data_IF_755035286509
#
_entry.id   IF_755035286509
#
_cell.length_a   1.000
_cell.length_b   1.000
_cell.length_c   1.000
_cell.angle_alpha   90.00
_cell.angle_beta   90.00
_cell.angle_gamma   90.00
#
_symmetry.space_group_name_H-M   'P 1'
#
loop_
_entity.id
_entity.type
_entity.pdbx_description
1 polymer ?
#
# COMPACT_ATOMS: atom_id res chain seq x y z
N UNK A 1 16.79 -1.70 4.59
CA UNK A 1 16.00 -1.51 3.66
C UNK A 1 16.58 -2.50 2.25
N UNK A 2 15.80 -2.72 1.75
CA UNK A 2 15.73 -3.01 0.20
C UNK A 2 15.56 -2.78 -0.86
N UNK A 3 17.24 -2.53 -1.43
CA UNK A 3 16.92 -2.15 -2.92
C UNK A 3 16.95 -3.02 -3.86
N UNK A 4 16.10 -2.95 -5.30
CA UNK A 4 16.02 -3.97 -5.99
C UNK A 4 16.71 -3.48 -6.98
N UNK A 5 17.79 -3.65 -7.82
CA UNK A 5 18.79 -3.32 -8.17
C UNK A 5 18.49 -3.30 -10.50
N UNK A 6 18.32 -3.14 -11.20
CA UNK A 6 18.54 -3.23 -12.63
C UNK A 6 19.58 -2.61 -13.53
N UNK A 7 19.89 -3.79 -14.48
CA UNK A 7 20.68 -2.69 -15.36
C UNK A 7 20.00 -2.85 -16.65
N UNK A 8 20.27 -1.24 -16.81
CA UNK A 8 19.45 -0.88 -18.36
C UNK A 8 20.04 -1.25 -19.50
N UNK A 9 20.24 -2.19 -20.04
CA UNK A 9 21.59 -2.24 -21.22
C UNK A 9 21.65 -0.97 -22.36
N UNK A 10 21.23 0.22 -22.47
CA UNK A 10 21.69 1.06 -23.09
C UNK A 10 20.38 2.67 -22.86
N UNK A 11 20.68 3.58 -23.11
CA UNK A 11 20.58 4.80 -23.27
C UNK A 11 18.79 4.75 -23.90
N UNK A 12 19.34 4.36 -25.34
CA UNK A 12 17.81 4.85 -26.27
C UNK A 12 17.58 3.77 -26.86
N UNK A 13 16.50 3.28 -27.88
CA UNK A 13 16.21 1.62 -28.41
C UNK A 13 16.80 2.30 -29.85
N UNK A 14 17.08 1.24 -30.34
CA UNK A 14 17.92 0.93 -31.31
C UNK A 14 16.06 0.59 -32.06
N UNK A 15 16.14 1.55 -33.48
CA UNK A 15 15.13 1.41 -34.27
C UNK A 15 15.09 2.24 -35.20
N UNK A 16 14.53 2.54 -36.63
CA UNK A 16 15.00 3.40 -37.52
C UNK A 16 13.43 4.12 -37.50
N UNK A 17 12.80 3.39 -36.93
CA UNK A 17 11.54 4.31 -36.78
C UNK A 17 11.33 5.29 -35.33
N UNK A 18 11.48 6.73 -35.66
CA UNK A 18 11.67 7.35 -34.32
C UNK A 18 10.63 8.03 -33.39
N UNK A 19 9.36 7.40 -34.06
CA UNK A 19 8.13 8.02 -33.20
C UNK A 19 8.07 6.77 -32.55
N UNK A 20 7.72 5.48 -33.17
CA UNK A 20 8.00 3.84 -32.11
C UNK A 20 9.19 4.60 -30.83
N UNK A 21 10.24 4.36 -31.39
CA UNK A 21 11.13 4.63 -30.24
C UNK A 21 11.16 5.43 -28.82
N UNK A 22 10.42 6.23 -29.22
CA UNK A 22 10.15 7.62 -28.44
C UNK A 22 8.60 6.96 -27.67
N UNK A 23 7.46 6.38 -28.26
CA UNK A 23 5.86 5.61 -27.39
C UNK A 23 6.81 4.64 -26.53
N UNK A 24 7.92 3.75 -27.53
CA UNK A 24 8.01 2.54 -26.25
C UNK A 24 8.83 2.93 -25.01
N UNK A 25 10.11 3.83 -25.06
CA UNK A 25 10.52 4.60 -24.59
C UNK A 25 10.08 5.04 -23.26
N UNK A 26 9.27 5.92 -23.84
CA UNK A 26 7.61 6.58 -22.59
C UNK A 26 7.48 5.22 -22.04
N UNK A 27 6.68 4.46 -22.17
CA UNK A 27 6.04 3.16 -21.68
C UNK A 27 7.12 2.32 -21.16
N UNK A 28 8.20 2.19 -21.10
CA UNK A 28 9.11 1.47 -21.06
C UNK A 28 9.78 2.15 -19.16
N UNK A 29 10.01 3.58 -19.46
CA UNK A 29 10.19 4.82 -18.87
C UNK A 29 9.24 4.71 -17.20
N UNK A 30 7.67 4.57 -17.73
CA UNK A 30 6.83 4.22 -16.56
C UNK A 30 6.63 3.42 -15.92
N UNK A 31 7.55 1.97 -16.77
CA UNK A 31 7.04 0.80 -16.04
C UNK A 31 8.49 0.84 -14.87
N UNK A 32 9.43 1.69 -15.52
CA UNK A 32 10.54 1.76 -14.27
C UNK A 32 10.06 2.74 -13.19
N UNK A 33 9.95 4.07 -14.11
CA UNK A 33 8.94 4.15 -12.36
C UNK A 33 7.92 3.30 -11.27
N UNK A 34 6.95 2.58 -12.26
CA UNK A 34 6.27 1.89 -11.10
C UNK A 34 7.01 0.98 -10.30
N UNK A 35 7.97 0.18 -11.12
CA UNK A 35 8.93 -0.63 -9.80
C UNK A 35 9.27 0.24 -9.14
N UNK A 36 9.83 1.36 -9.34
CA UNK A 36 10.89 2.14 -8.41
C UNK A 36 9.69 2.34 -6.29
N UNK A 37 8.47 3.00 -7.48
CA UNK A 37 6.86 3.40 -6.94
C UNK A 37 6.84 2.03 -5.63
N UNK A 38 6.95 0.80 -6.34
CA UNK A 38 6.59 -0.57 -5.46
C UNK A 38 8.03 -0.79 -4.55
N UNK A 39 9.35 -0.48 -5.15
CA UNK A 39 10.10 -0.74 -4.00
C UNK A 39 9.72 0.36 -2.16
N UNK A 40 9.87 1.46 -3.36
CA UNK A 40 9.93 2.43 -2.08
C UNK A 40 8.59 2.04 -1.09
N UNK A 41 7.34 2.05 -1.43
CA UNK A 41 6.63 1.41 -0.91
C UNK A 41 6.29 0.48 -0.07
N UNK A 42 7.54 -0.88 -0.41
CA UNK A 42 7.64 -2.14 0.14
C UNK A 42 8.43 -1.74 1.51
N UNK A 43 9.90 -0.74 0.98
CA UNK A 43 10.39 -0.54 2.84
C UNK A 43 9.33 0.62 3.30
N UNK A 44 9.01 1.22 3.12
CA UNK A 44 7.75 2.40 3.52
C UNK A 44 6.74 1.05 4.63
N UNK A 45 6.43 0.47 3.76
CA UNK A 45 5.64 -0.83 4.54
C UNK A 45 5.90 -1.41 5.65
N UNK A 46 7.69 -1.99 4.84
CA UNK A 46 8.05 -2.86 6.44
C UNK A 46 8.67 -1.96 7.52
N UNK A 47 8.95 -0.76 7.25
CA UNK A 47 9.12 0.18 8.40
C UNK A 47 7.75 0.51 9.44
N UNK A 48 6.63 0.79 8.47
CA UNK A 48 5.55 0.94 9.38
C UNK A 48 5.39 -0.28 10.18
N UNK A 49 5.05 -1.49 9.67
CA UNK A 49 5.03 -2.87 10.47
C UNK A 49 5.62 -2.68 11.44
N UNK A 50 7.09 -2.35 11.77
CA UNK A 50 7.81 -2.82 12.67
C UNK A 50 7.81 -1.69 13.64
N UNK A 51 7.56 -0.23 13.16
CA UNK A 51 6.93 0.48 14.34
C UNK A 51 5.51 0.40 14.80
N UNK A 52 4.75 -0.22 14.01
CA UNK A 52 3.84 -0.71 14.69
C UNK A 52 3.85 -1.53 16.30
N UNK A 53 4.74 -2.37 15.88
CA UNK A 53 5.17 -3.56 16.83
C UNK A 53 5.77 -3.24 18.20
N UNK A 54 6.41 -1.81 18.07
CA UNK A 54 6.99 -1.53 19.68
C UNK A 54 6.01 -0.96 20.57
N UNK A 55 6.22 -1.71 21.63
CA UNK A 55 5.56 -1.53 22.77
C UNK A 55 6.15 -0.42 23.63
N UNK A 56 5.32 0.56 23.94
CA UNK A 56 5.52 1.59 24.91
C UNK A 56 6.34 0.80 26.32
N UNK A 57 7.29 1.44 26.46
CA UNK A 57 8.32 1.44 27.37
C UNK A 57 7.53 1.95 28.66
N UNK A 58 7.87 1.30 30.08
CA UNK A 58 6.74 1.38 31.17
C UNK A 58 6.66 2.98 31.46
N UNK A 59 8.22 3.09 31.64
CA UNK A 59 8.71 4.80 31.83
C UNK A 59 7.65 5.68 30.93
N UNK A 60 7.91 5.59 29.88
CA UNK A 60 6.65 6.43 28.89
C UNK A 60 5.45 6.24 29.35
N UNK A 61 5.14 5.00 29.84
CA UNK A 61 3.15 5.27 30.30
C UNK A 61 3.36 6.24 31.42
N UNK A 62 4.28 5.89 32.60
CA UNK A 62 4.52 6.09 33.66
C UNK A 62 4.48 8.11 34.16
N UNK A 63 5.59 9.20 32.44
CA UNK A 63 5.59 10.07 32.01
C UNK A 63 4.41 10.71 31.39
N UNK A 64 3.58 9.94 30.62
CA UNK A 64 2.87 10.30 30.36
C UNK A 64 1.49 10.29 30.99
N UNK A 65 1.10 9.47 32.14
CA UNK A 65 0.14 9.75 33.09
C UNK A 65 0.16 10.75 34.04
N UNK A 66 1.89 11.19 34.46
CA UNK A 66 1.97 12.15 35.21
C UNK A 66 1.62 13.20 34.69
N UNK A 67 2.01 13.73 33.40
CA UNK A 67 1.60 14.52 32.66
C UNK A 67 0.32 15.20 32.68
N UNK A 68 -0.67 13.91 32.16
CA UNK A 68 -2.38 13.75 32.43
C UNK A 68 -2.53 14.24 33.74
N UNK A 69 -2.18 13.90 34.83
CA UNK A 69 -2.88 14.42 35.86
C UNK A 69 -2.08 16.20 36.03
N UNK A 70 -0.79 16.40 35.97
CA UNK A 70 -0.85 18.21 36.32
C UNK A 70 -1.55 18.68 35.08
N UNK A 71 -1.94 18.52 34.20
CA UNK A 71 -3.24 19.18 33.20
C UNK A 71 -4.19 19.18 33.72
N UNK A 72 -4.72 17.67 34.55
CA UNK A 72 -6.34 17.75 34.67
C UNK A 72 -6.35 18.88 36.21
N UNK A 73 -5.01 19.04 36.86
CA UNK A 73 -5.20 19.68 38.30
C UNK A 73 -4.74 21.25 38.07
N UNK A 74 -4.17 21.46 36.97
CA UNK A 74 -4.69 22.54 36.35
C UNK A 74 -5.85 23.19 35.86
N UNK A 75 -6.68 22.66 35.15
CA UNK A 75 -7.71 22.85 34.98
C UNK A 75 -9.00 22.64 35.92
N UNK A 76 -8.94 21.54 36.94
CA UNK A 76 -9.88 21.51 38.08
C UNK A 76 -9.78 22.95 38.93
N UNK A 77 -8.43 23.61 39.11
CA UNK A 77 -8.37 24.65 39.49
C UNK A 77 -8.94 25.63 38.86
N UNK A 78 -9.38 25.83 38.08
CA UNK A 78 -10.08 26.93 37.10
C UNK A 78 -11.73 26.92 37.08
N UNK A 79 -12.31 25.22 37.55
CA UNK A 79 -13.38 25.28 38.00
C UNK A 79 -13.99 25.61 38.97
N UNK A 80 -15.04 26.45 39.13
CA UNK A 80 -15.78 26.94 40.64
C UNK A 80 -16.44 25.68 41.29
N UNK A 81 -17.17 24.22 40.40
CA UNK A 81 -17.72 23.16 40.97
C UNK A 81 -17.07 21.82 40.33
N UNK A 82 -15.49 21.37 40.40
CA UNK A 82 -14.99 20.54 39.51
C UNK A 82 -16.00 18.99 39.60
N UNK A 83 -16.31 18.63 40.78
CA UNK A 83 -17.02 17.48 40.68
C UNK A 83 -18.35 17.35 40.15
N UNK A 84 -18.64 18.36 39.88
CA UNK A 84 -19.87 18.20 38.76
C UNK A 84 -20.08 17.47 37.75
N UNK A 85 -20.96 16.71 37.57
CA UNK A 85 -20.46 15.36 36.43
C UNK A 85 -20.22 16.06 34.88
N UNK A 86 -20.96 17.19 34.66
CA UNK A 86 -20.65 17.55 33.16
C UNK A 86 -19.31 18.52 33.19
N UNK A 87 -18.88 19.04 34.37
CA UNK A 87 -17.69 19.99 34.59
C UNK A 87 -16.42 18.79 34.90
N UNK A 88 -16.71 17.68 34.95
CA UNK A 88 -15.71 15.99 35.29
C UNK A 88 -15.46 16.02 33.65
N UNK A 89 -16.33 15.56 33.35
CA UNK A 89 -16.25 15.19 31.38
C UNK A 89 -16.03 16.17 30.72
N UNK A 90 -16.61 17.67 30.81
CA UNK A 90 -15.39 18.81 30.51
C UNK A 90 -14.09 18.79 30.25
N UNK A 91 -13.66 18.79 32.07
CA UNK A 91 -11.96 18.58 31.88
C UNK A 91 -11.50 17.20 31.84
N UNK A 92 -12.20 16.48 31.76
CA UNK A 92 -11.47 15.36 31.12
C UNK A 92 -11.02 15.15 29.82
N UNK A 93 -12.21 15.63 28.93
CA UNK A 93 -12.25 15.77 27.57
C UNK A 93 -11.33 17.07 26.83
N UNK A 94 -10.99 18.14 27.87
CA UNK A 94 -10.10 19.04 27.29
C UNK A 94 -8.85 18.86 28.10
N UNK A 95 -8.14 17.85 29.20
CA UNK A 95 -7.30 17.34 29.45
C UNK A 95 -6.47 16.23 28.19
N UNK A 96 -7.48 15.06 27.65
CA UNK A 96 -6.93 14.53 26.48
C UNK A 96 -6.50 15.57 25.31
N UNK A 97 -7.83 16.96 25.07
CA UNK A 97 -7.34 17.46 24.43
C UNK A 97 -5.65 18.06 24.38
N UNK A 98 -5.29 19.05 25.09
CA UNK A 98 -4.26 19.56 25.94
C UNK A 98 -2.82 18.76 25.70
N UNK A 99 -3.08 17.42 26.41
CA UNK A 99 -2.25 16.38 26.17
C UNK A 99 -1.80 16.00 25.22
N UNK A 100 -3.05 15.86 24.14
CA UNK A 100 -2.54 15.10 22.59
C UNK A 100 -1.97 16.42 21.81
N UNK A 101 -2.51 17.51 22.25
CA UNK A 101 -1.82 18.59 21.31
C UNK A 101 -0.62 18.72 22.08
N UNK A 102 0.01 18.84 22.73
CA UNK A 102 1.48 19.12 23.34
C UNK A 102 2.40 18.27 22.64
N UNK A 103 1.41 16.64 22.50
CA UNK A 103 2.52 15.25 22.35
C UNK A 103 2.78 16.03 20.68
N UNK A 104 1.87 16.40 19.78
CA UNK A 104 1.79 17.04 18.50
C UNK A 104 2.62 17.71 18.25
N UNK A 105 2.86 18.53 18.74
CA UNK A 105 3.42 19.84 18.93
C UNK A 105 5.15 19.54 19.39
N UNK A 106 5.46 18.46 19.90
CA UNK A 106 6.09 17.83 19.92
C UNK A 106 7.09 16.52 18.93
N UNK A 107 5.56 16.07 17.97
CA UNK A 107 6.14 15.72 16.73
C UNK A 107 6.11 14.00 16.56
N UNK A 108 5.09 14.21 17.94
CA UNK A 108 4.62 12.90 18.02
C UNK A 108 3.77 12.51 17.32
N UNK A 109 3.44 11.33 16.75
CA UNK A 109 2.26 10.96 15.35
C UNK A 109 1.03 10.55 16.25
N UNK A 110 0.11 11.20 15.63
CA UNK A 110 -1.36 10.41 16.50
C UNK A 110 -1.03 9.00 15.92
N UNK A 111 -2.12 8.20 17.01
CA UNK A 111 -2.07 6.79 17.15
C UNK A 111 -2.88 6.04 15.70
N UNK A 112 -3.80 6.70 15.29
CA UNK A 112 -4.36 6.90 14.01
C UNK A 112 -3.28 6.72 13.17
N UNK A 113 -2.52 7.37 13.22
CA UNK A 113 -1.79 7.54 11.61
C UNK A 113 -1.03 6.66 11.61
N UNK A 114 -0.68 6.20 12.71
CA UNK A 114 0.51 4.76 12.65
C UNK A 114 0.36 3.63 12.71
N UNK A 115 -1.15 3.46 13.38
CA UNK A 115 -1.63 2.20 12.66
C UNK A 115 -2.03 2.13 11.13
N UNK A 116 -2.85 3.25 10.46
CA UNK A 116 -3.28 3.40 9.43
C UNK A 116 -1.75 3.11 8.29
N UNK A 117 -0.65 3.45 8.44
CA UNK A 117 0.55 3.83 7.85
C UNK A 117 0.68 2.65 7.03
N UNK A 118 0.95 1.21 8.11
CA UNK A 118 1.36 0.26 7.06
C UNK A 118 0.50 -0.08 5.98
N UNK A 119 -1.40 -0.22 5.78
CA UNK A 119 -2.24 0.35 5.22
C UNK A 119 -2.14 1.11 3.83
N UNK A 120 -1.71 2.47 3.61
CA UNK A 120 -1.75 3.25 2.64
C UNK A 120 -0.33 2.33 2.57
N UNK A 121 0.68 2.42 3.14
CA UNK A 121 2.01 1.47 2.08
C UNK A 121 1.67 0.15 1.30
N UNK A 122 1.13 -0.35 1.43
CA UNK A 122 0.55 -1.44 1.10
C UNK A 122 -0.48 -1.03 -0.21
N UNK A 123 -0.77 -0.12 0.05
CA UNK A 123 -1.96 0.51 -0.99
C UNK A 123 -1.33 0.89 -2.29
N UNK A 124 -0.01 1.72 -1.77
CA UNK A 124 0.86 2.18 -2.76
C UNK A 124 1.35 1.27 -3.18
N UNK A 125 2.12 0.08 -2.90
CA UNK A 125 2.80 -1.32 -3.19
C UNK A 125 1.29 -1.77 -4.70
N UNK A 126 0.58 -2.02 -4.11
CA UNK A 126 -0.74 -2.35 -4.49
C UNK A 126 -0.66 -1.73 -6.01
N UNK A 127 -1.29 -0.60 -5.90
CA UNK A 127 -1.46 0.56 -7.14
C UNK A 127 -0.34 0.40 -8.40
N UNK A 128 1.12 0.64 -7.38
CA UNK A 128 2.31 0.38 -8.35
C UNK A 128 2.02 -1.21 -9.24
N UNK A 129 2.01 -2.03 -8.82
CA UNK A 129 1.30 -3.02 -9.39
C UNK A 129 0.68 -3.22 -9.82
N UNK A 130 -0.63 -3.01 -9.90
CA UNK A 130 -1.70 -3.21 -10.79
C UNK A 130 -1.09 -1.95 -11.90
N UNK A 131 -0.35 -0.97 -11.85
CA UNK A 131 -0.06 0.04 -12.65
C UNK A 131 1.09 -0.18 -13.48
N UNK A 132 1.97 -1.22 -13.21
CA UNK A 132 3.13 -1.84 -13.67
C UNK A 132 2.14 -2.76 -14.53
N UNK A 133 1.00 -3.54 -14.21
CA UNK A 133 0.26 -4.68 -15.59
C UNK A 133 -0.34 -4.03 -16.55
N UNK A 134 -0.35 -2.78 -16.41
CA UNK A 134 -1.76 -2.22 -17.18
C UNK A 134 -0.58 -1.60 -17.93
N UNK A 135 0.48 -1.08 -17.91
CA UNK A 135 1.46 -0.97 -18.57
C UNK A 135 1.94 -1.16 -19.34
N UNK A 136 2.38 -2.54 -19.02
CA UNK A 136 3.18 -3.78 -19.82
C UNK A 136 1.95 -4.21 -20.61
N UNK A 137 0.53 -4.27 -20.12
CA UNK A 137 -0.82 -4.72 -21.13
C UNK A 137 -0.84 -3.51 -22.34
N UNK A 138 -0.06 -2.41 -22.09
CA UNK A 138 -0.68 -1.75 -23.37
C UNK A 138 0.75 -1.68 -24.35
N UNK A 139 1.82 -2.20 -23.54
CA UNK A 139 3.07 -2.46 -24.30
C UNK A 139 2.74 -3.59 -25.13
N UNK A 140 2.61 -4.80 -24.56
CA UNK A 140 2.16 -5.77 -25.80
C UNK A 140 1.65 -5.70 -26.74
N UNK A 141 0.88 -4.93 -26.66
CA UNK A 141 -0.23 -4.09 -27.76
C UNK A 141 0.11 -3.94 -29.11
N UNK A 142 1.29 -3.13 -28.51
CA UNK A 142 2.04 -2.32 -29.18
C UNK A 142 2.44 -2.69 -30.43
N UNK A 143 2.91 -2.48 -31.70
CA UNK A 143 3.42 -2.55 -32.72
C UNK A 143 4.99 -3.11 -32.92
N UNK A 144 5.32 -4.31 -33.47
CA UNK A 144 6.80 -4.14 -33.81
C UNK A 144 7.78 -4.10 -32.06
N UNK A 145 7.00 -4.96 -31.14
CA UNK A 145 7.29 -5.58 -29.73
C UNK A 145 8.29 -6.46 -29.95
N UNK A 146 8.88 -6.82 -28.92
CA UNK A 146 9.48 -8.50 -28.72
C UNK A 146 7.76 -9.45 -28.38
N UNK A 147 8.24 -10.64 -28.69
CA UNK A 147 7.27 -11.62 -28.28
C UNK A 147 6.92 -11.80 -27.20
N UNK A 148 8.01 -11.92 -26.08
CA UNK A 148 8.39 -12.00 -24.66
C UNK A 148 7.47 -11.40 -24.09
N UNK A 149 6.95 -10.01 -24.56
CA UNK A 149 6.55 -9.10 -23.59
C UNK A 149 4.66 -9.70 -23.18
N UNK A 150 4.11 -10.60 -23.81
CA UNK A 150 3.18 -11.92 -24.05
C UNK A 150 3.39 -12.49 -23.24
N UNK A 151 3.89 -13.09 -22.92
CA UNK A 151 4.10 -13.94 -22.17
C UNK A 151 4.79 -13.47 -20.63
N UNK A 152 5.65 -12.58 -20.22
CA UNK A 152 5.73 -11.57 -19.25
C UNK A 152 4.33 -10.94 -18.82
N UNK A 153 3.54 -10.84 -19.78
CA UNK A 153 2.44 -9.89 -19.02
C UNK A 153 1.69 -10.83 -18.46
N UNK A 154 1.13 -12.43 -18.97
CA UNK A 154 0.87 -13.70 -18.73
C UNK A 154 1.56 -13.95 -17.43
N UNK A 155 2.98 -13.99 -17.14
CA UNK A 155 3.39 -14.49 -15.78
C UNK A 155 3.64 -14.01 -14.66
N UNK A 156 3.32 -12.73 -14.68
CA UNK A 156 2.42 -11.28 -13.74
C UNK A 156 1.65 -11.45 -13.07
N UNK A 157 0.43 -12.04 -14.13
CA UNK A 157 -0.57 -12.30 -13.58
C UNK A 157 -1.30 -14.08 -12.98
N UNK A 158 -0.17 -14.70 -13.47
CA UNK A 158 -0.21 -15.79 -12.56
C UNK A 158 0.46 -15.75 -11.30
N UNK A 159 1.26 -14.91 -10.84
CA UNK A 159 2.03 -14.99 -9.35
C UNK A 159 1.30 -14.01 -8.73
N UNK A 160 0.12 -13.10 -9.43
CA UNK A 160 -0.43 -11.88 -8.91
C UNK A 160 -1.90 -12.19 -9.01
N UNK A 161 -3.14 -13.32 -8.83
CA UNK A 161 -3.96 -13.53 -9.67
C UNK A 161 -5.45 -12.42 -8.95
N UNK A 162 -4.99 -12.08 -7.52
CA UNK A 162 -6.27 -11.05 -7.01
C UNK A 162 -5.88 -10.03 -7.29
N UNK A 163 -4.69 -9.43 -7.59
CA UNK A 163 -4.58 -8.10 -8.00
C UNK A 163 -5.18 -7.19 -8.04
N UNK A 164 -6.60 -7.96 -9.57
CA UNK A 164 -7.56 -6.67 -10.01
C UNK A 164 -8.68 -6.36 -9.17
N UNK A 165 -8.82 -7.72 -8.58
CA UNK A 165 -9.88 -8.04 -7.57
C UNK A 165 -9.57 -6.79 -6.18
N UNK A 166 -8.68 -7.01 -5.86
CA UNK A 166 -8.39 -6.68 -4.50
C UNK A 166 -7.88 -4.91 -4.91
N UNK A 167 -7.61 -4.46 -6.27
CA UNK A 167 -7.13 -3.16 -6.58
C UNK A 167 -8.52 -2.40 -6.46
N UNK A 168 -9.49 -3.22 -7.34
CA UNK A 168 -11.06 -2.65 -8.02
C UNK A 168 -11.51 -2.14 -6.20
N UNK A 169 -11.32 -3.15 -5.51
CA UNK A 169 -12.19 -2.85 -3.89
C UNK A 169 -11.93 -2.03 -3.15
N UNK A 170 -10.66 -1.51 -3.73
CA UNK A 170 -9.61 -0.69 -2.69
C UNK A 170 -9.90 0.81 -3.33
N UNK A 171 -10.58 1.07 -4.94
CA UNK A 171 -10.61 1.78 -5.41
C UNK A 171 -12.48 1.90 -5.03
N UNK A 172 -13.25 1.18 -5.04
CA UNK A 172 -14.84 1.48 -4.84
C UNK A 172 -15.02 0.67 -3.40
N UNK A 173 -14.68 1.47 -2.36
CA UNK A 173 -14.69 0.87 -1.21
C UNK A 173 -15.95 1.33 -0.52
N UNK A 174 -16.56 2.94 -1.41
CA UNK A 174 -18.38 3.22 -1.16
C UNK A 174 -19.14 2.05 -1.35
N UNK A 175 -18.53 1.46 -2.18
CA UNK A 175 -19.70 0.28 -3.04
C UNK A 175 -19.76 -0.85 -2.52
N UNK A 176 -18.11 -1.39 -2.02
CA UNK A 176 -18.10 -2.81 -1.11
C UNK A 176 -18.58 -2.90 0.31
N UNK A 177 -18.52 -1.43 1.07
CA UNK A 177 -18.46 -1.42 2.19
C UNK A 177 -20.56 -1.38 2.16
N UNK A 178 -21.47 -0.76 1.87
CA UNK A 178 -22.70 -1.64 1.29
C UNK A 178 -22.66 -2.69 0.92
N UNK A 179 -21.82 -3.61 0.79
CA UNK A 179 -22.16 -5.28 0.52
C UNK A 179 -22.81 -5.51 -0.65
N UNK A 180 -22.12 -4.47 -1.71
CA UNK A 180 -22.48 -4.62 -3.21
C UNK A 180 -20.97 -5.14 -4.40
N UNK A 181 -21.89 -5.97 -5.10
CA UNK A 181 -20.93 -6.41 -6.32
C UNK A 181 -20.16 -5.36 -7.00
N UNK A 182 -19.73 -5.60 -8.71
CA UNK A 182 -19.37 -4.74 -9.63
C UNK A 182 -20.36 -5.02 -10.65
N UNK A 183 -21.39 -4.98 -10.24
CA UNK A 183 -22.64 -5.40 -11.57
C UNK A 183 -23.25 -3.80 -12.26
N UNK A 184 -24.15 -3.91 -13.37
CA UNK A 184 -24.28 -2.88 -13.85
C UNK A 184 -25.94 -2.86 -14.04
N UNK A 185 -26.93 -2.92 -13.05
CA UNK A 185 -26.92 -2.40 -11.85
C UNK A 185 -26.30 -2.59 -10.55
N UNK A 186 -25.63 -2.42 -9.56
CA UNK A 186 -24.50 -3.06 -8.32
C UNK A 186 -26.26 -4.22 -7.44
N UNK A 187 -26.12 -5.55 -7.56
CA UNK A 187 -26.19 -6.13 -6.77
C UNK A 187 -25.80 -6.54 -5.57
N UNK A 188 -26.87 -6.67 -4.13
CA UNK A 188 -25.87 -7.22 -3.10
C UNK A 188 -24.78 -9.11 -3.12
N UNK A 189 -23.86 -8.50 -2.86
CA UNK A 189 -22.99 -9.57 -3.16
C UNK A 189 -23.14 -10.78 -2.19
N UNK A 190 -22.76 -11.35 -2.50
CA UNK A 190 -22.81 -13.11 -2.07
C UNK A 190 -21.45 -13.55 -1.18
N UNK A 191 -21.54 -13.36 -0.45
CA UNK A 191 -19.79 -13.37 0.52
C UNK A 191 -20.12 -14.76 0.42
N UNK A 192 -18.03 -15.39 -0.04
CA UNK A 192 -18.04 -16.81 0.08
C UNK A 192 -17.38 -17.04 1.53
N UNK A 193 -17.23 -17.86 1.96
CA UNK A 193 -16.76 -18.80 2.95
C UNK A 193 -14.64 -17.88 3.07
N UNK A 194 -14.20 -17.55 4.02
CA UNK A 194 -12.78 -17.33 4.32
C UNK A 194 -12.14 -18.32 5.12
N UNK A 195 -11.08 -19.35 5.29
CA UNK A 195 -9.97 -19.59 6.07
C UNK A 195 -8.90 -19.37 5.76
N UNK A 196 -8.35 -17.98 6.94
CA UNK A 196 -7.20 -17.56 6.70
C UNK A 196 -6.46 -17.76 8.34
N UNK A 197 -5.51 -17.07 8.77
CA UNK A 197 -4.86 -16.49 9.81
C UNK A 197 -5.52 -15.38 10.48
N UNK A 198 -6.62 -14.51 9.69
CA UNK A 198 -6.83 -13.31 10.18
C UNK A 198 -8.27 -13.75 10.66
N UNK A 199 -9.24 -14.43 10.00
CA UNK A 199 -10.73 -15.08 10.21
C UNK A 199 -10.69 -16.16 9.44
N UNK A 200 -12.11 -16.93 10.48
CA UNK A 200 -12.45 -17.74 9.95
C UNK A 200 -14.15 -17.84 9.63
N UNK A 201 -14.78 -17.74 8.37
CA UNK A 201 -16.21 -17.33 8.38
C UNK A 201 -16.75 -18.83 7.37
N UNK A 202 -17.26 -19.69 7.83
CA UNK A 202 -18.42 -20.28 6.69
C UNK A 202 -19.28 -19.80 5.83
N UNK A 203 -19.75 -18.91 6.50
CA UNK A 203 -20.82 -18.16 5.89
C UNK A 203 -20.32 -16.62 4.74
N UNK A 204 -18.71 -16.62 4.85
CA UNK A 204 -17.93 -15.58 4.80
C UNK A 204 -18.39 -14.25 5.31
N UNK A 205 -17.44 -13.48 5.26
CA UNK A 205 -17.08 -11.98 6.02
C UNK A 205 -17.10 -10.87 5.15
N UNK A 206 -17.45 -9.53 5.32
CA UNK A 206 -16.92 -8.55 4.64
C UNK A 206 -15.42 -8.15 4.96
N UNK A 207 -14.94 -8.09 4.47
CA UNK A 207 -13.17 -7.70 4.67
C UNK A 207 -12.94 -6.51 3.88
N UNK A 208 -12.57 -5.15 4.39
CA UNK A 208 -12.27 -4.00 3.28
C UNK A 208 -11.00 -3.67 3.18
N UNK A 209 -9.90 -3.32 4.11
CA UNK A 209 -8.99 -3.21 4.04
C UNK A 209 -7.98 -3.34 5.27
N UNK A 210 -7.50 -4.55 5.19
CA UNK A 210 -7.02 -5.68 6.59
C UNK A 210 -5.94 -6.27 5.59
N UNK A 211 -4.93 -6.44 6.59
CA UNK A 211 -3.71 -6.73 6.77
C UNK A 211 -3.48 -8.45 7.34
N UNK A 212 -3.07 -9.22 6.39
CA UNK A 212 -2.88 -10.70 7.16
C UNK A 212 -1.43 -11.01 6.72
N UNK A 213 -0.73 -10.65 7.85
CA UNK A 213 0.78 -10.31 8.02
C UNK A 213 1.70 -9.47 7.31
N UNK A 214 2.26 -9.56 6.12
CA UNK A 214 2.57 -8.62 4.90
C UNK A 214 1.46 -8.51 4.07
N UNK A 215 0.26 -9.68 3.87
CA UNK A 215 -0.60 -9.61 2.81
C UNK A 215 -1.51 -8.82 3.20
N UNK A 216 -1.92 -7.72 1.83
CA UNK A 216 -2.98 -6.50 1.74
C UNK A 216 -3.94 -7.48 1.18
N UNK A 217 -5.32 -7.48 1.91
CA UNK A 217 -6.55 -8.11 1.02
C UNK A 217 -8.07 -8.02 1.15
N UNK A 218 -9.10 -7.92 0.69
CA UNK A 218 -9.82 -7.69 0.72
C UNK A 218 -10.99 -8.35 0.65
N UNK A 219 -12.34 -8.40 0.49
CA UNK A 219 -13.35 -9.17 -0.36
C UNK A 219 -13.61 -8.63 -1.48
N UNK A 220 -13.30 -9.24 -2.98
CA UNK A 220 -13.70 -9.10 -4.33
C UNK A 220 -15.30 -8.87 -4.59
N UNK A 221 -15.43 -8.37 -5.64
CA UNK A 221 -16.85 -8.11 -6.34
C UNK A 221 -17.48 -9.55 -6.55
N UNK A 222 -16.64 -10.68 -6.55
CA UNK A 222 -16.92 -11.94 -6.61
C UNK A 222 -17.63 -12.93 -5.05
N UNK A 223 -16.85 -12.17 -3.85
CA UNK A 223 -17.84 -11.82 -2.88
C UNK A 223 -16.51 -12.95 -2.18
N UNK A 224 -15.46 -13.32 -3.07
CA UNK A 224 -14.04 -14.40 -1.95
C UNK A 224 -13.21 -13.28 -1.03
N UNK A 225 -12.60 -13.35 -0.52
CA UNK A 225 -11.25 -12.40 -0.28
C UNK A 225 -10.39 -12.84 -0.96
N UNK A 226 -9.81 -11.75 -1.68
CA UNK A 226 -8.65 -11.87 -2.52
C UNK A 226 -7.41 -11.05 -1.53
N UNK A 227 -6.07 -11.91 -2.03
CA UNK A 227 -4.65 -10.99 -0.76
C UNK A 227 -3.70 -10.51 -2.21
N UNK A 228 -2.96 -9.92 -2.17
CA UNK A 228 -1.60 -9.65 -2.54
C UNK A 228 -0.47 -9.09 -1.28
N UNK A 229 0.67 -9.63 -1.85
CA UNK A 229 1.79 -10.01 -0.52
C UNK A 229 2.76 -8.84 -0.79
N UNK A 230 2.70 -7.75 0.34
CA UNK A 230 3.98 -7.03 0.13
C UNK A 230 4.96 -7.27 0.79
N UNK A 231 5.90 -8.11 -0.09
CA UNK A 231 7.09 -8.34 0.83
C UNK A 231 8.32 -8.34 -0.78
N UNK A 232 9.64 -8.54 0.18
CA UNK A 232 10.32 -8.77 -0.42
C UNK A 232 10.65 -9.84 -2.35
N UNK A 233 10.13 -10.72 -1.82
CA UNK A 233 9.57 -12.19 -2.59
C UNK A 233 8.88 -11.62 -4.04
N UNK A 234 7.19 -11.01 -3.70
CA UNK A 234 6.58 -10.15 -4.77
C UNK A 234 7.79 -9.24 -5.30
N UNK A 235 8.69 -8.27 -4.99
CA UNK A 235 9.00 -7.20 -5.70
C UNK A 235 10.62 -8.24 -6.53
N UNK A 236 11.13 -9.24 -5.95
CA UNK A 236 11.94 -10.19 -6.86
C UNK A 236 11.23 -10.45 -8.60
N UNK A 237 10.21 -10.81 -7.55
CA UNK A 237 9.10 -11.36 -9.33
C UNK A 237 9.38 -10.35 -10.34
N UNK A 238 8.55 -8.90 -9.36
CA UNK A 238 8.45 -7.54 -10.40
C UNK A 238 9.63 -7.03 -11.19
N UNK A 239 10.76 -7.18 -10.21
CA UNK A 239 12.20 -7.00 -10.71
C UNK A 239 12.53 -7.63 -11.93
N UNK A 240 12.36 -9.09 -11.58
CA UNK A 240 12.84 -10.16 -12.85
C UNK A 240 12.31 -10.21 -14.29
N UNK A 241 10.87 -9.78 -13.54
CA UNK A 241 10.00 -9.21 -15.17
C UNK A 241 10.45 -8.20 -15.89
N UNK A 242 10.86 -6.82 -14.98
CA UNK A 242 11.38 -5.62 -15.23
C UNK A 242 12.74 -5.81 -15.79
N UNK A 243 13.76 -6.52 -15.47
CA UNK A 243 14.58 -7.09 -16.06
C UNK A 243 14.66 -7.65 -17.39
N UNK A 244 13.79 -8.83 -18.10
CA UNK A 244 13.81 -9.27 -18.79
C UNK A 244 12.58 -8.79 -19.90
N UNK A 245 11.81 -7.93 -19.19
CA UNK A 245 11.55 -7.10 -20.17
C UNK A 245 12.13 -5.55 -20.96
N UNK A 246 13.98 -5.10 -20.29
CA UNK A 246 14.83 -4.86 -20.72
C UNK A 246 15.57 -5.28 -21.68
N UNK A 247 15.73 -6.35 -21.29
CA UNK A 247 17.02 -7.41 -21.91
C UNK A 247 16.09 -7.92 -23.34
N UNK A 248 14.73 -7.71 -24.01
CA UNK A 248 14.25 -8.28 -24.72
C UNK A 248 14.40 -7.16 -26.08
N UNK A 249 15.03 -6.03 -25.84
CA UNK A 249 15.26 -4.78 -26.69
C UNK A 249 16.61 -4.69 -27.10
N UNK A 250 16.65 -4.27 -28.29
CA UNK A 250 18.13 -3.73 -28.49
C UNK A 250 17.96 -2.21 -27.91
N UNK A 251 19.09 -1.73 -27.56
CA UNK A 251 19.75 -0.46 -26.80
C UNK A 251 20.76 -0.30 -27.75
N UNK A 252 20.89 1.62 -27.95
CA UNK A 252 22.34 2.15 -28.57
C UNK A 252 22.62 3.09 -26.66
N UNK A 253 23.71 3.51 -26.56
CA UNK A 253 24.68 3.87 -25.68
C UNK A 253 25.35 3.28 -24.21
N UNK A 254 25.66 3.97 -23.80
CA UNK A 254 26.02 3.28 -22.26
C UNK A 254 24.64 2.74 -21.82
N UNK A 255 25.54 1.71 -20.83
CA UNK A 255 24.65 0.73 -20.20
C UNK A 255 24.56 1.25 -18.64
N UNK A 256 23.50 1.66 -17.54
CA UNK A 256 22.89 2.06 -16.68
C UNK A 256 23.03 0.89 -15.62
N UNK A 257 23.44 1.11 -14.69
CA UNK A 257 22.96 0.42 -13.09
C UNK A 257 22.09 1.37 -12.60
N UNK A 258 21.02 1.18 -12.29
CA UNK A 258 19.76 1.81 -10.88
C UNK A 258 19.47 1.09 -10.23
N UNK A 259 19.00 1.82 -9.23
CA UNK A 259 19.13 2.88 -9.27
C UNK A 259 19.78 4.03 -8.45
N UNK A 260 19.93 5.43 -8.83
CA UNK A 260 21.20 6.33 -8.78
C UNK A 260 21.18 6.75 -7.44
N UNK A 261 22.18 7.21 -7.12
CA UNK A 261 22.59 7.92 -5.75
C UNK A 261 22.24 9.43 -5.65
#
# INVERSE_FOLDING_TARGET
MYIFEILKPGTWLESDDHEWSWEVEGLLRNLESQFYEANLALNLFLTSINQNNEHPILEQWQLDNARRYEIKKELENKHLNPHNHNAWDEIQLETEIRFKREKWSKGQLPREFIHNQPLINARIFLYALDSFDKLLKVLKNYRDVPELIADLHCELRQYFPDLLGVRNTAHHIEDRSRGLDASRPPQPLELKPVDNQMVKSDSGVLILNSLNGTKYGNTMANGHYGEVDVSPASMEILRSILQRLLDSFEWKGPKAHLPNT
#
